data_IF_495715160712
#
_entry.id   IF_495715160712
#
_cell.length_a   1.000
_cell.length_b   1.000
_cell.length_c   1.000
_cell.angle_alpha   90.00
_cell.angle_beta   90.00
_cell.angle_gamma   90.00
#
_symmetry.space_group_name_H-M   'P 1'
#
loop_
_entity.id
_entity.type
_entity.pdbx_description
1 polymer ?
#
# COMPACT_ATOMS: atom_id res chain seq x y z
N UNK A 1 -1.74 6.90 17.29
CA UNK A 1 -1.71 6.47 16.00
C UNK A 1 -2.16 7.89 15.08
N UNK A 2 -1.44 8.25 14.00
CA UNK A 2 -1.78 9.22 12.61
C UNK A 2 -2.80 8.89 12.49
N UNK A 3 -4.26 9.82 12.56
CA UNK A 3 -4.72 9.49 11.50
C UNK A 3 -4.65 10.54 10.47
N UNK A 4 -5.03 10.15 8.90
CA UNK A 4 -5.34 11.27 8.25
C UNK A 4 -6.43 11.14 7.11
N UNK A 5 -7.05 12.22 7.28
CA UNK A 5 -8.56 12.34 5.80
C UNK A 5 -7.98 13.01 4.56
N UNK A 6 -8.76 11.29 3.85
CA UNK A 6 -8.43 11.75 2.63
C UNK A 6 -9.65 12.15 1.94
N UNK A 7 -10.06 12.42 0.53
CA UNK A 7 -10.64 12.34 -0.43
C UNK A 7 -11.19 11.54 -1.66
N UNK A 8 -11.83 11.51 -2.13
CA UNK A 8 -11.95 10.37 -3.05
C UNK A 8 -11.84 11.39 -4.22
N UNK A 9 -11.03 11.20 -5.32
CA UNK A 9 -11.03 11.79 -6.64
C UNK A 9 -11.92 10.86 -7.34
N UNK A 10 -12.14 11.59 -8.62
CA UNK A 10 -12.59 10.76 -9.85
C UNK A 10 -11.37 10.89 -10.80
N UNK A 11 -10.72 9.45 -11.03
CA UNK A 11 -9.98 9.70 -12.23
C UNK A 11 -10.43 9.77 -13.42
N UNK A 12 -9.92 10.10 -14.42
CA UNK A 12 -10.61 9.93 -16.04
C UNK A 12 -9.89 9.03 -16.88
N UNK A 13 -9.83 8.00 -16.95
CA UNK A 13 -9.73 6.62 -17.75
C UNK A 13 -10.66 6.67 -18.87
N UNK A 14 -9.72 7.29 -19.87
CA UNK A 14 -10.02 6.43 -21.47
C UNK A 14 -11.80 6.55 -21.20
N UNK A 15 -12.43 7.86 -22.10
CA UNK A 15 -14.24 7.64 -22.36
C UNK A 15 -14.75 7.44 -21.09
N UNK A 16 -14.62 6.83 -19.61
CA UNK A 16 -15.19 6.68 -18.70
C UNK A 16 -14.59 7.90 -17.66
N UNK A 17 -15.60 8.35 -17.68
CA UNK A 17 -15.96 9.55 -16.04
C UNK A 17 -16.37 8.57 -15.17
N UNK A 18 -16.33 8.64 -14.02
CA UNK A 18 -16.55 8.41 -12.36
C UNK A 18 -15.81 6.99 -12.41
N UNK A 19 -14.84 6.77 -12.29
CA UNK A 19 -13.92 5.65 -11.31
C UNK A 19 -13.28 6.50 -10.25
N UNK A 20 -13.52 5.94 -8.92
CA UNK A 20 -13.37 6.66 -7.78
C UNK A 20 -11.42 6.25 -8.03
N UNK A 21 -10.91 7.41 -7.45
CA UNK A 21 -9.39 7.09 -7.30
C UNK A 21 -9.57 7.93 -5.89
N UNK A 22 -8.47 7.00 -5.12
CA UNK A 22 -7.28 7.67 -4.36
C UNK A 22 -5.96 7.77 -3.92
N UNK A 23 -5.85 9.10 -3.74
CA UNK A 23 -4.51 9.21 -3.96
C UNK A 23 -3.80 9.38 -2.40
N UNK A 24 -2.71 8.16 -2.33
CA UNK A 24 -1.90 7.82 -1.28
C UNK A 24 -0.58 8.52 -1.86
N UNK A 25 -0.06 10.10 -1.24
CA UNK A 25 0.99 10.71 -1.64
C UNK A 25 1.44 11.12 -0.05
N UNK A 26 2.93 11.67 -0.30
CA UNK A 26 3.65 12.35 0.56
C UNK A 26 4.63 12.22 1.50
N UNK A 27 5.34 12.64 2.14
CA UNK A 27 6.70 12.24 3.03
C UNK A 27 6.06 11.14 4.29
N UNK A 28 4.93 11.12 4.57
CA UNK A 28 4.53 9.96 5.54
C UNK A 28 4.87 8.57 4.82
N UNK A 29 4.43 8.76 3.29
CA UNK A 29 4.24 6.91 3.06
C UNK A 29 5.82 6.48 2.88
N UNK A 30 6.82 7.44 2.84
CA UNK A 30 7.89 7.49 3.03
C UNK A 30 8.49 6.77 4.20
N UNK A 31 8.38 8.03 4.99
CA UNK A 31 8.51 7.18 6.32
C UNK A 31 7.85 6.11 6.94
N UNK A 32 7.07 5.78 6.66
CA UNK A 32 6.40 4.44 6.68
C UNK A 32 6.92 3.26 6.01
N UNK A 33 8.23 3.46 5.37
CA UNK A 33 8.80 2.57 4.35
C UNK A 33 8.03 2.08 2.94
N UNK A 34 7.44 3.24 2.47
CA UNK A 34 6.41 3.00 1.16
C UNK A 34 7.52 3.41 0.34
N UNK A 35 8.13 2.86 -0.39
CA UNK A 35 9.34 3.28 -1.14
C UNK A 35 9.16 3.29 -2.70
N UNK A 36 9.28 3.75 -3.56
CA UNK A 36 9.61 3.37 -5.33
C UNK A 36 9.84 1.62 -5.19
N UNK A 37 9.35 0.76 -6.03
CA UNK A 37 9.52 -0.11 -6.65
C UNK A 37 9.78 -1.52 -5.61
N UNK A 38 9.30 -1.34 -4.15
CA UNK A 38 8.49 -1.64 -3.14
C UNK A 38 7.24 -2.02 -3.48
N UNK A 39 7.16 -3.61 -3.44
CA UNK A 39 5.99 -4.44 -2.78
C UNK A 39 5.23 -4.18 -1.58
N UNK A 40 3.82 -4.40 -2.13
CA UNK A 40 3.24 -4.42 -0.86
C UNK A 40 1.45 -5.13 -1.18
N UNK A 41 0.70 -5.27 0.27
CA UNK A 41 -0.24 -6.11 0.12
C UNK A 41 -1.42 -5.30 0.19
N UNK A 42 -2.38 -5.45 -0.96
CA UNK A 42 -3.83 -4.66 -0.46
C UNK A 42 -4.70 -5.52 -0.27
N UNK A 43 -5.40 -5.45 0.51
CA UNK A 43 -6.44 -6.21 1.28
C UNK A 43 -7.91 -5.44 0.81
N UNK A 44 -9.25 -5.58 0.53
CA UNK A 44 -10.36 -5.26 0.79
C UNK A 44 -11.36 -6.14 1.22
N UNK A 45 -11.86 -5.43 2.08
CA UNK A 45 -13.18 -6.46 2.92
C UNK A 45 -14.26 -4.95 2.90
N UNK A 46 -15.31 -5.50 2.83
CA UNK A 46 -16.67 -4.85 3.42
C UNK A 46 -16.53 -2.93 4.00
N UNK A 47 -15.97 -2.45 2.58
CA UNK A 47 -15.44 -1.09 2.81
C UNK A 47 -14.35 -0.55 3.42
N UNK A 48 -13.72 -1.47 3.54
CA UNK A 48 -12.18 -1.24 4.35
C UNK A 48 -11.32 -1.52 2.96
N UNK A 49 -10.09 -0.83 3.46
CA UNK A 49 -8.63 -1.28 2.37
C UNK A 49 -7.16 -1.41 3.67
N UNK A 50 -6.97 -2.35 3.70
CA UNK A 50 -5.93 -2.45 4.40
C UNK A 50 -4.98 -2.73 3.38
N UNK A 51 -3.60 -1.44 3.78
CA UNK A 51 -2.70 -1.60 2.92
C UNK A 51 -1.40 -2.11 3.39
N UNK A 52 -0.32 -2.75 3.34
CA UNK A 52 0.54 -3.36 4.39
C UNK A 52 2.07 -3.63 3.43
N UNK A 53 2.88 -3.46 3.58
CA UNK A 53 4.36 -3.45 3.09
C UNK A 53 4.11 -5.09 3.11
N UNK A 54 5.00 -5.74 1.68
CA UNK A 54 5.41 -7.07 1.95
C UNK A 54 6.85 -6.71 2.67
N UNK A 55 7.03 -7.76 3.91
CA UNK A 55 8.33 -7.85 4.39
C UNK A 55 8.87 -9.16 3.38
N UNK A 56 9.65 -9.01 2.84
CA UNK A 56 10.48 -10.12 2.99
C UNK A 56 11.36 -10.23 4.05
N UNK A 57 10.78 -11.49 4.13
CA UNK A 57 11.51 -12.58 5.49
C UNK A 57 12.83 -12.78 5.00
N UNK A 58 13.74 -11.74 5.67
CA UNK A 58 15.47 -12.42 5.35
C UNK A 58 15.05 -13.97 5.72
N UNK A 59 15.14 -15.20 5.06
CA UNK A 59 15.90 -16.50 4.99
C UNK A 59 17.04 -16.50 5.32
N UNK A 60 17.03 -15.96 6.43
CA UNK A 60 18.35 -16.59 7.04
C UNK A 60 18.06 -17.44 8.19
N UNK A 61 18.91 -18.52 7.75
CA UNK A 61 19.50 -19.49 8.49
C UNK A 61 18.71 -20.60 9.22
N UNK A 62 18.28 -21.88 8.66
CA UNK A 62 18.79 -22.95 9.91
C UNK A 62 19.65 -24.18 8.72
N UNK A 63 20.59 -23.71 7.73
CA UNK A 63 21.44 -24.80 7.63
C UNK A 63 22.75 -24.96 8.51
N UNK A 64 22.44 -25.74 9.69
CA UNK A 64 22.91 -26.65 9.75
C UNK A 64 22.98 -28.28 11.03
N UNK A 65 22.62 -29.02 11.25
CA UNK A 65 23.57 -30.19 11.53
C UNK A 65 22.83 -31.20 12.86
N UNK A 66 22.19 -31.88 12.72
CA UNK A 66 22.99 -33.70 12.97
C UNK A 66 22.16 -34.45 12.56
#
# INVERSE_FOLDING_TARGET
>A
MKVRKLKVYEAPINSSRNIPCIRLQGKWLKELGFLPGKEMNVKMNKGRILIELIHEAEEEYDSHKK
#
